data_IF_413477534602
#
_entry.id   IF_413477534602
#
_cell.length_a   1.000
_cell.length_b   1.000
_cell.length_c   1.000
_cell.angle_alpha   90.00
_cell.angle_beta   90.00
_cell.angle_gamma   90.00
#
_symmetry.space_group_name_H-M   'P 1'
#
loop_
_entity.id
_entity.type
_entity.pdbx_description
1 polymer ?
#
# COMPACT_ATOMS: atom_id res chain seq x y z
N UNK A 1 32.58 -35.48 80.91
CA UNK A 1 31.38 -36.16 80.68
C UNK A 1 30.68 -35.46 80.40
N UNK A 2 29.75 -35.71 79.02
CA UNK A 2 28.37 -34.96 78.74
C UNK A 2 28.72 -33.61 77.98
N UNK A 3 28.19 -33.47 77.45
CA UNK A 3 26.64 -33.48 76.69
C UNK A 3 27.01 -33.27 74.84
N UNK A 4 26.44 -34.27 74.27
CA UNK A 4 26.27 -33.99 72.75
C UNK A 4 24.99 -33.29 72.79
N UNK A 5 25.00 -32.14 71.45
CA UNK A 5 23.84 -31.36 70.91
C UNK A 5 24.30 -31.60 69.59
N UNK A 6 23.10 -32.49 68.83
CA UNK A 6 22.48 -32.32 67.79
C UNK A 6 21.77 -31.06 66.98
N UNK A 7 22.54 -30.84 65.97
CA UNK A 7 21.66 -29.47 65.48
C UNK A 7 21.70 -29.78 63.53
N UNK A 8 20.47 -29.32 64.12
CA UNK A 8 19.61 -29.66 62.48
C UNK A 8 20.03 -29.16 61.21
N UNK A 9 19.97 -30.23 60.41
CA UNK A 9 19.89 -29.71 58.90
C UNK A 9 19.27 -28.37 58.29
N UNK A 10 19.31 -27.41 57.95
CA UNK A 10 18.86 -26.55 57.51
C UNK A 10 19.16 -26.29 55.57
N UNK A 11 18.43 -27.08 55.03
CA UNK A 11 18.34 -26.73 53.37
C UNK A 11 17.84 -25.77 53.22
N UNK A 12 18.21 -24.46 52.57
CA UNK A 12 17.08 -23.41 52.31
C UNK A 12 17.51 -23.77 50.52
N UNK A 13 16.58 -23.99 49.77
CA UNK A 13 16.43 -23.75 48.64
C UNK A 13 15.84 -22.08 48.51
N UNK A 14 16.93 -21.14 47.87
CA UNK A 14 16.50 -19.97 47.59
C UNK A 14 16.31 -20.60 46.13
N UNK A 15 14.75 -20.44 45.83
CA UNK A 15 14.18 -19.77 44.11
C UNK A 15 13.70 -18.81 43.83
N UNK A 16 15.03 -18.44 42.74
CA UNK A 16 14.42 -16.79 42.60
C UNK A 16 13.57 -16.87 41.48
N UNK A 17 12.42 -16.17 42.09
CA UNK A 17 10.98 -16.05 41.07
C UNK A 17 11.40 -15.10 39.76
N UNK A 18 11.66 -15.79 39.24
CA UNK A 18 11.86 -14.69 37.32
C UNK A 18 10.77 -14.27 37.30
N UNK A 19 9.75 -12.98 37.63
CA UNK A 19 8.97 -12.40 36.71
C UNK A 19 8.92 -11.73 35.57
N UNK A 20 9.42 -12.83 34.45
CA UNK A 20 9.40 -11.83 33.34
C UNK A 20 7.98 -11.23 33.10
N UNK A 21 7.89 -9.99 32.86
CA UNK A 21 6.73 -9.49 32.96
C UNK A 21 6.91 -9.62 31.32
N UNK A 22 6.26 -10.18 30.76
CA UNK A 22 6.24 -10.46 28.97
C UNK A 22 5.20 -9.13 28.95
N UNK A 23 5.59 -8.29 28.61
CA UNK A 23 4.95 -6.62 28.18
C UNK A 23 3.94 -7.66 27.39
N UNK A 24 2.65 -7.17 27.12
CA UNK A 24 1.28 -7.33 26.90
C UNK A 24 1.92 -7.50 25.05
N UNK A 25 1.85 -8.40 24.50
CA UNK A 25 1.93 -8.00 22.93
C UNK A 25 0.37 -7.47 22.50
N UNK A 26 0.78 -5.69 22.79
CA UNK A 26 -0.18 -5.40 22.02
C UNK A 26 -0.39 -5.74 20.54
N UNK A 27 -1.15 -6.56 20.13
CA UNK A 27 -1.60 -6.76 18.71
C UNK A 27 -2.06 -5.32 18.59
N UNK A 28 -1.12 -4.23 18.39
CA UNK A 28 -1.85 -2.67 17.77
C UNK A 28 -3.02 -3.14 16.57
N UNK A 29 -4.16 -2.99 16.45
CA UNK A 29 -4.85 -3.14 15.78
C UNK A 29 -4.52 -2.49 14.37
N UNK A 30 -4.28 -3.18 13.15
CA UNK A 30 -3.56 -2.40 11.74
C UNK A 30 -5.02 -1.71 11.22
N UNK A 31 -4.96 -0.03 11.86
CA UNK A 31 -5.63 0.93 11.72
C UNK A 31 -4.72 2.21 11.76
N UNK A 32 -5.82 3.53 11.30
CA UNK A 32 -5.04 4.56 11.59
C UNK A 32 -4.55 4.83 10.08
N UNK A 33 -3.95 5.83 9.94
CA UNK A 33 -2.89 6.05 8.43
C UNK A 33 -1.73 5.69 8.18
N UNK A 34 -1.52 5.37 7.01
CA UNK A 34 0.04 4.35 6.96
C UNK A 34 0.47 5.50 5.48
N UNK A 35 1.71 4.88 5.57
CA UNK A 35 2.40 5.62 4.38
C UNK A 35 2.71 4.19 3.26
N UNK A 36 2.20 3.91 1.96
CA UNK A 36 3.01 3.19 1.50
C UNK A 36 4.49 3.94 1.17
N UNK A 37 5.45 2.97 1.24
CA UNK A 37 6.41 3.24 0.38
C UNK A 37 6.77 1.55 -0.66
N UNK A 38 7.34 2.31 -1.80
CA UNK A 38 7.75 1.52 -3.21
C UNK A 38 9.04 2.31 -3.63
N UNK A 39 10.01 1.43 -3.69
CA UNK A 39 11.46 2.05 -4.55
C UNK A 39 10.53 2.60 -5.88
N UNK A 40 11.54 4.11 -6.14
CA UNK A 40 11.72 4.78 -6.97
C UNK A 40 10.08 5.46 -7.27
N UNK A 41 9.03 4.96 -6.38
CA UNK A 41 7.57 5.81 -6.27
C UNK A 41 7.50 6.86 -4.99
N UNK A 42 6.57 7.58 -5.36
CA UNK A 42 6.35 9.11 -4.36
C UNK A 42 5.65 7.64 -3.51
N UNK A 43 5.76 8.56 -2.51
CA UNK A 43 5.25 7.35 -1.16
C UNK A 43 3.56 7.98 -1.12
N UNK A 44 2.47 7.07 -1.01
CA UNK A 44 1.16 7.47 -0.68
C UNK A 44 0.87 7.44 0.38
N UNK A 45 -0.57 8.22 0.68
CA UNK A 45 -1.03 7.85 1.84
C UNK A 45 -2.30 6.56 1.97
N UNK A 46 -2.06 5.92 2.99
CA UNK A 46 -3.63 4.68 3.32
C UNK A 46 -4.18 5.20 4.24
N UNK A 47 -5.93 5.07 4.44
CA UNK A 47 -6.18 5.60 5.33
C UNK A 47 -6.96 3.77 5.84
N UNK A 48 -6.62 3.12 6.99
CA UNK A 48 -7.00 1.75 7.18
C UNK A 48 -8.70 1.95 8.39
N UNK A 49 -9.11 1.47 8.58
CA UNK A 49 -10.16 1.34 8.99
C UNK A 49 -10.76 -0.24 9.05
N UNK A 50 -11.18 -0.65 10.23
CA UNK A 50 -12.12 -1.65 10.38
C UNK A 50 -13.29 -1.92 9.25
N UNK A 51 -13.59 -3.18 8.99
CA UNK A 51 -14.57 -3.15 7.65
C UNK A 51 -15.31 -3.19 8.79
N UNK A 52 -17.35 -2.42 8.36
CA UNK A 52 -17.95 -2.20 8.58
C UNK A 52 -18.68 -3.61 8.57
N UNK A 53 -19.33 -4.00 9.77
CA UNK A 53 -20.77 -5.38 10.12
C UNK A 53 -19.47 -6.30 10.32
N UNK A 54 -18.63 -6.22 11.11
CA UNK A 54 -18.40 -7.90 11.64
C UNK A 54 -19.41 -7.73 12.71
N UNK A 55 -20.62 -8.14 12.67
CA UNK A 55 -21.53 -8.77 13.50
C UNK A 55 -20.31 -10.35 14.63
N UNK A 56 -19.66 -10.75 13.60
CA UNK A 56 -18.73 -11.12 14.16
C UNK A 56 -17.32 -11.03 15.57
N UNK A 57 -17.55 -10.64 16.63
CA UNK A 57 -16.52 -10.13 17.81
C UNK A 57 -15.50 -11.33 17.57
N UNK A 58 -15.04 -11.64 16.72
CA UNK A 58 -13.72 -13.06 16.35
C UNK A 58 -12.57 -11.51 16.08
N UNK A 59 -11.43 -11.76 16.38
CA UNK A 59 -10.42 -10.85 15.78
C UNK A 59 -10.75 -10.46 14.18
N UNK A 60 -10.67 -8.95 13.91
CA UNK A 60 -11.72 -8.83 13.32
C UNK A 60 -10.75 -8.73 11.75
N UNK A 61 -10.15 -9.92 11.02
CA UNK A 61 -9.75 -10.44 9.57
C UNK A 61 -9.85 -9.63 8.55
N UNK A 62 -10.52 -8.36 8.80
CA UNK A 62 -11.33 -7.43 7.68
C UNK A 62 -10.47 -6.21 7.79
N UNK A 63 -10.08 -5.49 7.36
CA UNK A 63 -9.53 -4.02 7.46
C UNK A 63 -9.80 -3.50 6.14
N UNK A 64 -10.44 -1.99 6.07
CA UNK A 64 -10.86 -1.43 4.24
C UNK A 64 -9.86 -0.20 4.63
N UNK A 65 -9.01 -0.58 3.20
CA UNK A 65 -7.81 0.38 3.26
C UNK A 65 -8.55 1.22 2.19
N UNK A 66 -8.35 2.65 2.19
CA UNK A 66 -8.80 3.48 0.77
C UNK A 66 -7.43 4.54 0.41
N UNK A 67 -7.01 4.62 -0.47
CA UNK A 67 -6.08 5.23 -1.07
C UNK A 67 -6.70 6.78 -2.19
N UNK A 68 -6.14 7.81 -1.61
CA UNK A 68 -6.61 9.12 -2.02
C UNK A 68 -6.19 9.11 -3.93
N UNK A 69 -5.41 8.49 -4.38
CA UNK A 69 -4.70 8.69 -5.23
C UNK A 69 -3.84 9.41 -5.46
N UNK A 70 -3.13 10.04 -6.75
CA UNK A 70 -1.88 10.88 -6.55
C UNK A 70 -2.10 11.39 -8.14
N UNK A 71 -1.76 11.95 -8.62
CA UNK A 71 -1.36 12.86 -10.49
C UNK A 71 -1.29 11.37 -11.42
N UNK A 72 -0.48 10.57 -11.01
CA UNK A 72 -0.08 9.07 -11.78
C UNK A 72 -0.77 7.77 -11.20
N UNK A 73 -2.00 8.18 -10.15
CA UNK A 73 -2.53 7.12 -9.72
C UNK A 73 -3.85 7.51 -9.31
N UNK A 74 -4.96 6.01 -9.74
CA UNK A 74 -6.26 6.78 -9.66
C UNK A 74 -6.76 6.32 -8.03
N UNK A 75 -7.52 7.05 -7.41
CA UNK A 75 -7.77 6.72 -6.29
C UNK A 75 -8.63 5.31 -6.14
N UNK A 76 -8.90 4.64 -4.88
CA UNK A 76 -9.13 3.27 -4.47
C UNK A 76 -9.27 2.71 -3.48
N UNK A 77 -10.53 1.75 -3.11
CA UNK A 77 -10.87 1.37 -1.73
C UNK A 77 -10.79 -0.23 -2.11
N UNK A 78 -10.41 -0.79 -1.08
CA UNK A 78 -10.11 -2.64 -0.95
C UNK A 78 -10.29 -2.73 0.65
N UNK A 79 -10.77 -4.19 0.42
CA UNK A 79 -10.66 -4.65 1.48
C UNK A 79 -9.71 -5.92 1.69
N UNK A 80 -8.75 -6.04 2.55
CA UNK A 80 -7.59 -6.58 3.32
C UNK A 80 -7.95 -7.69 4.47
N UNK A 81 -7.71 -8.74 3.96
CA UNK A 81 -8.00 -10.19 4.80
C UNK A 81 -6.54 -10.53 5.77
N UNK A 82 -7.22 -10.79 6.69
CA UNK A 82 -5.95 -11.26 7.70
C UNK A 82 -5.85 -12.94 7.26
N UNK A 83 -4.98 -12.90 6.97
CA UNK A 83 -4.47 -14.45 7.41
C UNK A 83 -3.17 -15.39 7.53
N UNK A 84 -2.92 -15.84 8.84
CA UNK A 84 -1.55 -16.61 9.21
C UNK A 84 -0.65 -15.46 9.38
N UNK A 85 -0.84 -14.33 10.15
CA UNK A 85 -0.17 -13.28 10.50
C UNK A 85 0.37 -12.17 8.76
N UNK A 86 -0.19 -12.58 7.63
CA UNK A 86 -0.41 -11.32 6.53
C UNK A 86 -1.84 -11.03 6.25
N UNK A 87 -1.38 -9.77 5.90
CA UNK A 87 -2.81 -8.93 4.96
C UNK A 87 -2.66 -9.20 3.72
N UNK A 88 -3.70 -9.56 2.89
CA UNK A 88 -4.07 -9.69 1.72
C UNK A 88 -4.98 -9.02 1.45
N UNK A 89 -4.78 -8.09 0.21
CA UNK A 89 -5.48 -7.62 -0.57
C UNK A 89 -5.50 -7.82 -2.30
N UNK A 90 -6.79 -7.75 -2.86
CA UNK A 90 -6.88 -7.30 -4.34
C UNK A 90 -7.59 -6.40 -4.88
N UNK A 91 -6.88 -5.40 -5.88
CA UNK A 91 -7.65 -3.83 -6.07
C UNK A 91 -7.57 -3.93 -7.70
N UNK A 92 -8.52 -3.79 -8.33
CA UNK A 92 -8.54 -3.27 -9.97
C UNK A 92 -8.63 -2.35 -9.89
N UNK A 93 -7.24 -1.85 -10.58
CA UNK A 93 -7.04 -0.26 -11.38
C UNK A 93 -7.26 -0.46 -12.28
N UNK A 94 -7.97 0.84 -13.01
CA UNK A 94 -7.74 1.61 -14.21
C UNK A 94 -6.38 1.51 -14.76
N UNK A 95 -5.91 1.99 -13.93
CA UNK A 95 -3.92 2.33 -14.30
C UNK A 95 -3.18 1.38 -13.68
N UNK A 96 -3.42 0.28 -13.87
CA UNK A 96 -2.67 -0.69 -13.26
C UNK A 96 -0.93 -0.37 -13.74
N UNK A 97 -0.82 0.11 -15.21
CA UNK A 97 0.39 0.38 -15.97
C UNK A 97 0.21 1.47 -16.73
N UNK A 98 1.16 2.73 -16.66
CA UNK A 98 0.93 3.56 -17.51
C UNK A 98 2.33 3.35 -18.22
N UNK A 99 1.83 3.45 -20.27
CA UNK A 99 3.06 3.15 -20.61
C UNK A 99 3.49 4.73 -21.14
N UNK A 100 4.63 4.62 -22.16
CA UNK A 100 5.52 5.71 -22.62
C UNK A 100 4.88 6.56 -23.09
N UNK A 101 3.71 6.61 -24.04
CA UNK A 101 2.90 7.37 -24.22
C UNK A 101 2.13 8.23 -23.39
N UNK A 102 1.84 7.72 -22.52
CA UNK A 102 1.00 8.20 -21.20
C UNK A 102 -0.53 7.03 -20.83
N UNK A 103 -0.58 6.44 -21.70
CA UNK A 103 -1.77 5.73 -22.20
C UNK A 103 -1.78 4.87 -20.48
N UNK A 104 -2.99 4.65 -20.08
CA UNK A 104 -3.91 4.07 -18.92
C UNK A 104 -3.78 2.79 -19.25
N UNK A 105 -3.69 1.36 -18.39
CA UNK A 105 -3.86 0.25 -18.71
C UNK A 105 -4.23 -0.65 -17.54
N UNK A 106 -5.83 -1.03 -17.97
CA UNK A 106 -6.29 -1.77 -16.67
C UNK A 106 -5.80 -2.59 -16.33
N UNK A 107 -5.86 -3.09 -15.14
CA UNK A 107 -5.15 -4.64 -14.02
C UNK A 107 -5.95 -5.04 -12.89
N UNK A 108 -5.28 -5.73 -12.26
CA UNK A 108 -5.05 -6.28 -10.62
C UNK A 108 -4.11 -5.87 -10.08
N UNK A 109 -3.86 -5.32 -9.01
CA UNK A 109 -2.95 -4.67 -8.47
C UNK A 109 -3.28 -5.74 -7.02
N UNK A 110 -2.58 -7.03 -6.89
CA UNK A 110 -2.20 -7.61 -5.17
C UNK A 110 -1.33 -7.41 -3.85
N UNK A 111 -2.01 -6.99 -3.19
CA UNK A 111 -0.79 -6.67 -2.01
C UNK A 111 -0.94 -7.34 -0.81
N UNK A 112 0.46 -8.18 -0.37
CA UNK A 112 0.42 -9.04 0.93
C UNK A 112 1.61 -8.55 1.21
N UNK A 113 1.39 -8.09 2.90
CA UNK A 113 2.50 -7.81 3.12
C UNK A 113 2.45 -8.73 5.20
N UNK A 114 3.55 -8.56 5.73
CA UNK A 114 3.59 -9.17 7.41
C UNK A 114 2.71 -8.06 8.12
N UNK A 115 1.98 -8.69 9.34
CA UNK A 115 0.92 -7.65 9.98
C UNK A 115 2.18 -7.16 11.39
N UNK A 116 3.43 -7.46 11.16
CA UNK A 116 3.99 -6.95 12.48
C UNK A 116 5.37 -6.27 12.01
N UNK A 117 5.87 -6.47 11.01
CA UNK A 117 6.94 -5.44 10.53
C UNK A 117 6.77 -4.69 9.01
N UNK A 118 5.57 -4.51 8.72
CA UNK A 118 4.85 -4.10 7.77
C UNK A 118 5.67 -3.68 6.38
N UNK A 119 6.18 -4.84 6.37
CA UNK A 119 6.96 -5.47 4.94
C UNK A 119 6.08 -5.94 3.64
N UNK A 120 5.95 -5.78 2.42
CA UNK A 120 5.40 -6.64 1.72
C UNK A 120 5.78 -7.03 0.44
N UNK A 121 4.69 -7.14 -0.60
CA UNK A 121 4.92 -7.47 -1.76
C UNK A 121 3.61 -7.04 -2.67
N UNK A 122 3.81 -6.15 -3.53
CA UNK A 122 2.66 -5.97 -4.67
C UNK A 122 3.12 -6.92 -5.77
N UNK A 123 1.84 -6.99 -6.54
CA UNK A 123 2.13 -8.05 -7.83
C UNK A 123 0.47 -7.23 -8.72
N UNK A 124 1.28 -6.41 -9.95
CA UNK A 124 0.40 -6.27 -10.94
C UNK A 124 0.48 -7.57 -11.98
N UNK A 125 -1.07 -7.64 -12.66
CA UNK A 125 -1.15 -8.33 -13.59
C UNK A 125 -2.51 -7.65 -14.52
N UNK A 126 -1.92 -7.93 -15.93
CA UNK A 126 -2.54 -7.09 -16.91
C UNK A 126 -3.01 -8.11 -17.94
N UNK A 127 -3.74 -7.93 -18.87
CA UNK A 127 -3.92 -8.43 -19.81
C UNK A 127 -3.52 -7.95 -21.27
N UNK A 128 -2.55 -7.09 -21.45
CA UNK A 128 -2.24 -6.68 -22.61
C UNK A 128 -2.54 -5.03 -22.06
N UNK A 129 -1.92 -4.05 -22.88
CA UNK A 129 -1.82 -3.36 -23.80
C UNK A 129 -0.74 -2.04 -24.47
N UNK A 130 0.30 -2.17 -23.81
CA UNK A 130 0.88 -0.90 -24.07
C UNK A 130 1.58 -1.55 -25.61
N UNK A 131 1.37 -1.19 -26.74
CA UNK A 131 2.07 -0.94 -28.24
C UNK A 131 2.00 -2.46 -28.62
N UNK A 132 0.85 -3.26 -27.82
CA UNK A 132 0.95 -4.39 -28.48
C UNK A 132 1.45 -6.03 -27.74
N UNK A 133 2.15 -4.87 -26.50
CA UNK A 133 2.95 -5.81 -25.56
C UNK A 133 1.73 -7.16 -24.82
N UNK A 134 2.08 -8.34 -24.79
CA UNK A 134 1.68 -9.60 -24.05
C UNK A 134 1.14 -9.42 -22.82
N UNK A 135 0.05 -10.17 -22.13
CA UNK A 135 -0.27 -9.93 -21.24
C UNK A 135 0.96 -10.15 -19.90
N UNK A 136 1.30 -9.53 -18.92
CA UNK A 136 2.13 -9.64 -18.02
C UNK A 136 1.94 -9.39 -16.47
N UNK A 137 3.16 -9.84 -15.79
CA UNK A 137 3.31 -9.64 -14.40
C UNK A 137 4.39 -9.18 -13.71
N UNK A 138 4.18 -8.17 -12.97
CA UNK A 138 4.88 -7.35 -12.51
C UNK A 138 5.15 -7.31 -10.94
N UNK A 139 6.04 -7.43 -10.18
CA UNK A 139 6.43 -7.13 -8.69
C UNK A 139 7.49 -6.66 -8.22
N UNK A 140 6.88 -5.60 -6.72
CA UNK A 140 7.73 -5.02 -6.23
C UNK A 140 7.49 -5.17 -4.62
N UNK A 141 8.68 -5.12 -4.04
CA UNK A 141 8.53 -4.70 -2.43
C UNK A 141 8.00 -3.33 -2.00
N UNK A 142 7.29 -3.42 -1.10
CA UNK A 142 7.16 -2.28 -0.65
C UNK A 142 7.09 -2.38 1.53
N UNK A 143 7.34 -1.29 1.50
CA UNK A 143 6.81 -1.20 3.30
C UNK A 143 5.57 -0.07 3.36
N UNK A 144 5.15 -0.05 4.52
CA UNK A 144 4.04 0.88 5.13
C UNK A 144 4.63 1.23 6.87
N UNK A 145 4.74 2.28 6.60
CA UNK A 145 4.80 3.05 7.92
C UNK A 145 3.86 4.07 8.43
N UNK A 146 3.57 3.97 9.47
CA UNK A 146 2.90 5.61 10.47
C UNK A 146 2.97 6.78 9.79
N UNK A 147 4.58 6.94 10.35
CA UNK A 147 5.50 8.25 9.78
C UNK A 147 5.26 8.62 8.75
N UNK A 148 5.19 9.40 8.05
CA UNK A 148 5.27 10.03 6.40
C UNK A 148 6.99 9.97 6.34
N UNK A 149 7.18 9.01 5.14
CA UNK A 149 8.85 9.04 4.65
C UNK A 149 9.33 10.02 5.00
N UNK A 150 10.60 10.67 5.26
CA UNK A 150 11.16 11.82 5.01
C UNK A 150 11.18 12.42 3.68
N UNK A 151 10.97 13.41 3.38
CA UNK A 151 11.22 13.66 1.68
C UNK A 151 12.49 13.13 1.56
N UNK A 152 12.90 12.13 0.36
CA UNK A 152 13.92 11.31 0.03
C UNK A 152 14.89 12.79 -0.22
N UNK A 153 15.86 12.91 0.51
CA UNK A 153 16.79 14.22 0.10
C UNK A 153 17.15 14.22 -1.23
N UNK A 154 16.59 14.27 -2.65
CA UNK A 154 17.33 14.08 -3.97
C UNK A 154 18.64 13.90 -3.92
N UNK A 155 19.23 12.38 -4.00
CA UNK A 155 20.59 12.09 -3.91
C UNK A 155 21.33 12.97 -4.44
N UNK A 156 21.79 14.26 -4.73
CA UNK A 156 23.05 14.81 -4.52
C UNK A 156 23.93 13.64 -4.79
N UNK A 157 24.67 12.79 -6.00
CA UNK A 157 25.28 11.80 -6.14
C UNK A 157 26.37 12.13 -5.43
N UNK A 158 26.84 10.99 -4.58
CA UNK A 158 27.80 11.19 -3.53
C UNK A 158 28.71 10.45 -4.85
N UNK A 159 29.35 11.67 -5.88
CA UNK A 159 30.64 11.80 -6.37
C UNK A 159 31.31 12.74 -6.35
N UNK A 160 31.67 12.98 -5.12
CA UNK A 160 32.40 13.85 -4.32
C UNK A 160 34.01 12.78 -4.60
N UNK A 161 34.83 12.78 -5.66
CA UNK A 161 36.31 12.03 -5.49
C UNK A 161 36.92 11.94 -6.44
N UNK A 162 36.62 13.09 -7.72
CA UNK A 162 37.33 13.23 -8.98
C UNK A 162 37.78 14.95 -9.01
N UNK A 163 38.72 15.41 -8.54
CA UNK A 163 39.50 16.75 -8.74
C UNK A 163 39.34 17.14 -9.95
N UNK A 164 38.37 18.10 -10.42
CA UNK A 164 38.27 18.65 -11.42
C UNK A 164 39.36 20.28 -11.25
N UNK A 165 40.62 20.09 -11.78
CA UNK A 165 41.35 21.23 -12.15
C UNK A 165 40.39 22.72 -12.11
N UNK A 166 40.40 23.80 -10.74
CA UNK A 166 39.73 25.40 -11.25
C UNK A 166 39.78 25.85 -12.89
N UNK A 167 39.57 26.30 -13.41
CA UNK A 167 39.75 26.67 -15.02
C UNK A 167 39.27 28.20 -13.97
N UNK A 168 40.44 29.30 -14.69
CA UNK A 168 40.57 30.42 -14.59
C UNK A 168 39.41 31.33 -14.78
N UNK A 169 38.83 32.54 -14.29
CA UNK A 169 37.32 33.59 -14.38
C UNK A 169 37.66 34.24 -15.86
N UNK A 170 37.06 33.70 -17.11
CA UNK A 170 37.53 34.69 -18.35
C UNK A 170 36.30 35.92 -17.94
N UNK A 171 36.83 36.94 -18.37
CA UNK A 171 36.55 38.32 -18.27
C UNK A 171 35.53 38.51 -18.92
N UNK A 172 34.49 39.12 -18.53
CA UNK A 172 33.21 39.75 -19.23
C UNK A 172 33.36 40.24 -20.56
N UNK A 173 32.36 40.16 -21.75
CA UNK A 173 32.21 40.77 -23.12
C UNK A 173 30.75 41.68 -23.06
N UNK A 174 30.80 42.42 -23.22
CA UNK A 174 29.39 43.16 -23.05
C UNK A 174 28.20 42.89 -24.54
N UNK A 175 27.23 42.98 -23.71
CA UNK A 175 26.11 42.97 -25.02
C UNK A 175 25.61 43.48 -26.17
N UNK A 176 24.97 42.52 -26.94
CA UNK A 176 24.36 43.47 -28.36
C UNK A 176 22.97 43.23 -28.28
N UNK A 177 22.78 44.11 -28.29
CA UNK A 177 20.90 44.22 -28.74
C UNK A 177 20.20 43.08 -29.90
N UNK A 178 19.51 42.43 -29.97
CA UNK A 178 19.01 42.30 -30.95
C UNK A 178 17.34 41.84 -30.96
N UNK A 179 16.91 42.81 -31.81
CA UNK A 179 15.24 42.90 -31.70
C UNK A 179 14.52 42.02 -32.30
N UNK A 180 13.07 41.81 -32.32
CA UNK A 180 12.20 41.29 -33.13
C UNK A 180 11.69 39.93 -33.24
N UNK A 181 10.73 39.74 -32.82
CA UNK A 181 9.69 39.53 -33.84
C UNK A 181 8.47 38.84 -33.46
N UNK A 182 7.33 39.95 -33.92
CA UNK A 182 5.77 40.26 -33.73
C UNK A 182 5.34 38.56 -34.58
N UNK A 183 4.29 38.01 -33.32
CA UNK A 183 3.40 37.45 -34.53
C UNK A 183 2.34 36.79 -33.50
N UNK A 184 1.25 38.36 -33.91
CA UNK A 184 -0.10 37.88 -33.84
C UNK A 184 -0.31 36.59 -34.43
N UNK A 185 -1.05 35.72 -33.75
CA UNK A 185 -1.83 34.67 -34.16
C UNK A 185 -3.27 34.57 -33.75
N UNK A 186 -4.37 35.38 -34.27
CA UNK A 186 -5.88 35.41 -34.36
C UNK A 186 -6.61 34.34 -35.28
N UNK A 187 -7.39 34.04 -34.02
CA UNK A 187 -8.21 32.28 -34.91
C UNK A 187 -9.06 31.21 -34.06
N UNK A 188 -10.05 30.49 -33.94
CA UNK A 188 -11.37 31.17 -34.05
C UNK A 188 -12.15 29.49 -33.53
N UNK A 189 -12.96 30.24 -32.67
CA UNK A 189 -14.29 29.13 -32.47
C UNK A 189 -13.51 27.70 -32.24
N UNK A 190 -14.41 26.61 -32.05
CA UNK A 190 -15.59 26.60 -31.79
C UNK A 190 -16.58 26.22 -30.50
N UNK A 191 -17.76 26.73 -30.02
CA UNK A 191 -19.03 26.02 -29.42
C UNK A 191 -19.38 24.50 -29.89
N UNK A 192 -19.27 23.88 -28.72
CA UNK A 192 -20.37 22.81 -28.93
C UNK A 192 -20.63 22.08 -27.45
N UNK A 193 -22.36 22.56 -27.83
CA UNK A 193 -23.05 22.42 -26.95
C UNK A 193 -23.73 20.99 -27.31
N UNK A 194 -23.22 19.93 -26.53
CA UNK A 194 -24.24 18.57 -26.73
C UNK A 194 -24.83 18.10 -25.75
N UNK A 195 -26.76 18.77 -25.95
CA UNK A 195 -27.28 18.30 -24.96
C UNK A 195 -27.79 16.75 -25.55
N UNK A 196 -28.46 16.15 -24.28
CA UNK A 196 -29.27 15.18 -23.93
C UNK A 196 -29.00 13.89 -24.50
N UNK A 197 -29.24 12.56 -23.60
CA UNK A 197 -30.37 11.55 -23.62
C UNK A 197 -29.68 10.73 -22.66
N UNK A 198 -30.72 10.53 -21.57
CA UNK A 198 -31.03 9.25 -20.69
C UNK A 198 -31.43 8.03 -21.59
N UNK A 199 -30.99 7.14 -21.22
CA UNK A 199 -31.23 6.08 -21.12
C UNK A 199 -31.70 5.06 -19.75
N UNK A 200 -32.63 4.86 -19.31
CA UNK A 200 -32.76 3.92 -18.09
C UNK A 200 -33.15 3.05 -19.17
N UNK A 201 -32.04 1.65 -18.29
CA UNK A 201 -32.91 0.41 -18.78
C UNK A 201 -32.55 -0.19 -17.44
N UNK A 202 -33.92 -0.17 -16.54
CA UNK A 202 -34.08 -1.17 -15.28
C UNK A 202 -33.66 -3.10 -15.73
N UNK A 203 -32.36 -3.62 -15.69
CA UNK A 203 -32.18 -4.91 -15.33
C UNK A 203 -32.65 -5.83 -13.97
N UNK A 204 -34.04 -6.11 -14.01
CA UNK A 204 -34.67 -6.77 -12.78
C UNK A 204 -34.09 -8.14 -12.92
N UNK A 205 -33.24 -8.29 -12.15
CA UNK A 205 -32.46 -9.81 -12.01
C UNK A 205 -33.17 -10.50 -11.13
N UNK A 206 -34.23 -10.77 -11.20
CA UNK A 206 -34.89 -12.51 -10.72
C UNK A 206 -33.79 -13.17 -10.04
N UNK A 207 -33.18 -13.39 -8.97
CA UNK A 207 -32.42 -14.38 -8.35
C UNK A 207 -33.51 -15.41 -7.79
N UNK A 208 -33.66 -16.63 -8.28
CA UNK A 208 -34.40 -17.42 -8.50
C UNK A 208 -33.56 -18.12 -7.08
N UNK A 209 -34.36 -18.49 -5.58
CA UNK A 209 -33.93 -19.09 -4.78
C UNK A 209 -33.77 -20.31 -4.90
N UNK A 210 -32.51 -21.16 -4.92
CA UNK A 210 -32.78 -22.45 -5.11
C UNK A 210 -32.72 -23.28 -3.77
N UNK A 211 -33.58 -23.83 -3.46
CA UNK A 211 -33.76 -24.46 -2.29
C UNK A 211 -32.74 -25.87 -2.44
N UNK A 212 -31.92 -25.76 -1.07
CA UNK A 212 -31.28 -27.14 -0.61
C UNK A 212 -31.95 -27.81 0.07
N UNK A 213 -32.23 -28.62 -0.14
CA UNK A 213 -33.01 -30.08 0.83
C UNK A 213 -31.97 -29.99 2.06
N UNK A 214 -32.54 -30.07 2.87
CA UNK A 214 -32.28 -30.20 4.43
C UNK A 214 -32.01 -32.27 4.10
N UNK A 215 -30.80 -32.39 4.76
CA UNK A 215 -30.53 -33.47 4.84
C UNK A 215 -30.59 -34.18 6.59
N UNK A 216 -31.83 -34.84 6.75
CA UNK A 216 -31.88 -35.48 8.21
C UNK A 216 -30.62 -36.14 8.53
N UNK A 217 -30.01 -35.78 9.21
CA UNK A 217 -28.93 -36.86 10.04
C UNK A 217 -29.29 -37.72 11.39
N UNK A 218 -29.89 -38.80 10.49
CA UNK A 218 -30.71 -39.91 11.15
C UNK A 218 -29.76 -40.39 12.17
N UNK A 219 -29.38 -40.26 13.33
CA UNK A 219 -28.70 -40.87 14.65
C UNK A 219 -29.45 -42.71 14.38
N UNK A 220 -28.01 -43.41 14.53
CA UNK A 220 -28.78 -44.77 14.85
C UNK A 220 -27.32 -45.04 15.74
N UNK A 221 -27.94 -45.34 17.24
CA UNK A 221 -26.97 -46.38 18.18
C UNK A 221 -26.23 -45.56 19.41
#
# INVERSE_FOLDING_TARGET
MAKTIRTLALAGLIGAASLTVAAPASAEDFNGQYFLKVRGMDPTAWVVRPCDGAANPGPSHCVRITDGGSAESAPFEADAFWAVGYWTMKVQRPDAIVCDDGAAVPGFVTYSWDATSLEGQLGFSYDGSCEGTEAGSLSAPFRLSREAPAPEAAGEDEFAGEEYPQEEPVEEAPAEESTGDESTGEESGEESTGEEAATEEGGDSEATAEEAPAEESDSGE
#
